data_IF_166298394617
#
_entry.id   IF_166298394617
#
_cell.length_a   1.000
_cell.length_b   1.000
_cell.length_c   1.000
_cell.angle_alpha   90.00
_cell.angle_beta   90.00
_cell.angle_gamma   90.00
#
_symmetry.space_group_name_H-M   'P 1'
#
loop_
_entity.id
_entity.type
_entity.pdbx_description
1 polymer ?
#
# COMPACT_ATOMS: atom_id res chain seq x y z
N UNK A 1 -18.66 -3.82 -9.88
CA UNK A 1 -18.64 -4.03 -8.84
C UNK A 1 -18.66 -5.78 -7.92
N UNK A 2 -19.89 -6.13 -8.23
CA UNK A 2 -20.41 -7.17 -7.46
C UNK A 2 -19.36 -8.40 -7.68
N UNK A 3 -18.99 -8.62 -8.86
CA UNK A 3 -17.75 -8.99 -9.54
C UNK A 3 -16.21 -9.14 -8.70
N UNK A 4 -16.43 -7.89 -8.71
CA UNK A 4 -14.83 -7.71 -8.31
C UNK A 4 -14.91 -8.00 -6.74
N UNK A 5 -15.73 -7.89 -5.45
CA UNK A 5 -16.02 -8.03 -4.44
C UNK A 5 -15.92 -9.41 -4.18
N UNK A 6 -16.58 -10.33 -5.11
CA UNK A 6 -16.59 -12.06 -5.05
C UNK A 6 -15.08 -12.67 -5.59
N UNK A 7 -14.62 -11.74 -6.29
CA UNK A 7 -13.01 -11.84 -6.65
C UNK A 7 -12.27 -11.78 -5.19
N UNK A 8 -12.40 -10.96 -4.63
CA UNK A 8 -11.56 -10.02 -3.39
C UNK A 8 -11.69 -11.48 -2.43
N UNK A 9 -13.02 -11.63 -2.04
CA UNK A 9 -13.36 -12.50 -1.36
C UNK A 9 -12.95 -13.91 -1.93
N UNK A 10 -12.64 -14.61 -2.99
CA UNK A 10 -12.21 -15.52 -3.52
C UNK A 10 -10.68 -15.59 -3.47
N UNK A 11 -10.08 -14.62 -3.62
CA UNK A 11 -8.34 -14.75 -3.73
C UNK A 11 -7.79 -14.21 -2.24
N UNK A 12 -8.42 -13.37 -1.55
CA UNK A 12 -7.58 -12.47 -0.78
C UNK A 12 -7.62 -13.78 0.84
N UNK A 13 -8.40 -14.95 0.86
CA UNK A 13 -8.36 -15.83 2.23
C UNK A 13 -7.43 -15.87 2.43
N UNK A 14 -6.04 -16.47 1.48
CA UNK A 14 -5.06 -16.91 1.73
C UNK A 14 -3.87 -15.85 2.18
N UNK A 15 -4.20 -14.76 2.29
CA UNK A 15 -2.97 -12.98 2.08
C UNK A 15 -3.65 -12.84 3.92
N UNK A 16 -4.89 -12.92 3.83
CA UNK A 16 -5.62 -12.43 5.11
C UNK A 16 -5.02 -12.52 6.34
N UNK A 17 -4.95 -14.29 7.03
CA UNK A 17 -3.75 -14.75 7.61
C UNK A 17 -2.77 -14.13 8.10
N UNK A 18 -2.02 -14.01 7.13
CA UNK A 18 -0.60 -13.46 7.62
C UNK A 18 -0.50 -11.92 7.58
N UNK A 19 -1.58 -11.11 7.23
CA UNK A 19 -1.34 -9.56 7.14
C UNK A 19 -2.04 -9.01 8.39
N UNK A 20 -3.05 -9.90 9.11
CA UNK A 20 -3.37 -9.94 10.23
C UNK A 20 -1.92 -10.33 11.08
N UNK A 21 -1.59 -11.06 11.42
CA UNK A 21 -0.29 -11.63 11.89
C UNK A 21 0.47 -10.46 11.67
N UNK A 22 0.75 -9.81 10.88
CA UNK A 22 1.93 -8.82 10.97
C UNK A 22 1.63 -7.85 11.27
N UNK A 23 0.02 -7.21 11.22
CA UNK A 23 -0.17 -5.77 11.76
C UNK A 23 -0.58 -6.08 13.30
N UNK A 24 -0.80 -7.26 13.75
CA UNK A 24 -0.77 -7.73 15.35
C UNK A 24 0.76 -7.31 15.89
N UNK A 25 1.62 -7.51 15.62
CA UNK A 25 3.20 -7.91 15.64
C UNK A 25 3.49 -6.37 15.66
N UNK A 26 3.62 -5.91 14.59
CA UNK A 26 3.65 -4.55 14.12
C UNK A 26 2.99 -3.57 15.27
N UNK A 27 1.81 -3.88 15.21
CA UNK A 27 1.23 -2.38 16.71
C UNK A 27 1.74 -2.94 18.25
N UNK A 28 2.10 -4.33 18.40
CA UNK A 28 2.81 -4.24 19.54
C UNK A 28 4.12 -3.59 19.47
N UNK A 29 5.15 -4.49 18.66
CA UNK A 29 6.34 -3.92 18.64
C UNK A 29 6.11 -2.29 18.73
N UNK A 30 6.09 -1.67 17.77
CA UNK A 30 5.52 -0.53 17.51
C UNK A 30 5.20 0.31 18.73
N UNK A 31 4.35 0.09 19.41
CA UNK A 31 4.02 0.55 20.66
C UNK A 31 5.28 1.05 22.00
N UNK A 32 5.76 -0.25 21.69
CA UNK A 32 7.12 0.21 22.85
C UNK A 32 8.69 0.39 21.90
N UNK A 33 8.66 0.51 20.80
CA UNK A 33 10.00 0.77 19.67
C UNK A 33 9.51 2.52 19.84
N UNK A 34 8.31 3.32 19.64
CA UNK A 34 7.79 4.47 19.43
C UNK A 34 8.94 5.36 20.69
N UNK A 35 8.69 4.76 21.85
CA UNK A 35 9.02 5.34 23.32
C UNK A 35 11.25 5.25 22.96
N UNK A 36 11.19 4.29 22.20
CA UNK A 36 12.76 3.94 22.36
C UNK A 36 13.53 4.98 21.54
N UNK A 37 13.34 4.71 20.40
CA UNK A 37 13.78 5.59 19.31
C UNK A 37 13.07 5.63 17.72
N UNK A 38 13.10 6.50 17.25
CA UNK A 38 12.46 6.76 16.40
C UNK A 38 12.79 6.59 14.48
N UNK A 39 14.42 6.13 14.83
CA UNK A 39 14.75 5.34 14.17
C UNK A 39 14.78 3.96 13.78
N UNK A 40 14.37 3.14 14.97
CA UNK A 40 13.97 1.75 14.97
C UNK A 40 12.32 1.54 15.09
N UNK A 41 11.24 2.75 15.20
CA UNK A 41 10.43 2.85 14.49
C UNK A 41 10.26 2.45 12.98
N UNK A 42 11.34 3.71 12.46
CA UNK A 42 11.03 3.95 10.94
C UNK A 42 11.72 2.40 10.26
N UNK A 43 12.24 1.73 11.08
CA UNK A 43 13.02 0.31 10.14
C UNK A 43 11.88 -1.08 10.48
N UNK A 44 11.33 -0.86 11.55
CA UNK A 44 9.84 -1.49 11.44
C UNK A 44 8.97 -0.83 10.45
N UNK A 45 8.66 0.21 10.22
CA UNK A 45 7.80 0.22 9.15
C UNK A 45 8.07 -0.22 7.69
N UNK A 46 9.61 0.07 7.64
CA UNK A 46 10.12 -0.30 6.18
C UNK A 46 10.02 -2.24 6.20
N UNK A 47 10.05 -2.62 7.32
CA UNK A 47 9.79 -4.31 7.33
C UNK A 47 8.83 -4.62 7.02
N UNK A 48 7.79 -3.75 7.75
CA UNK A 48 6.52 -4.23 7.30
C UNK A 48 5.67 -4.04 6.20
N UNK A 49 6.68 -3.05 5.63
CA UNK A 49 6.21 -3.14 4.00
C UNK A 49 6.92 -3.83 3.06
N UNK A 50 7.76 -4.51 3.52
CA UNK A 50 8.28 -5.20 2.49
C UNK A 50 7.50 -6.85 2.82
N UNK A 51 7.62 -6.92 4.26
CA UNK A 51 6.24 -8.32 4.16
C UNK A 51 4.76 -8.28 3.64
N UNK A 52 4.66 -7.07 3.78
CA UNK A 52 3.08 -6.73 2.79
C UNK A 52 3.44 -7.17 1.42
N UNK A 53 4.63 -6.87 0.90
CA UNK A 53 5.18 -6.80 -0.33
C UNK A 53 4.90 -8.45 -0.85
N UNK A 54 5.56 -8.91 -0.03
CA UNK A 54 6.07 -10.60 -0.03
C UNK A 54 4.58 -11.76 -0.09
N UNK A 55 4.06 -10.92 0.80
CA UNK A 55 2.75 -11.79 1.02
C UNK A 55 1.70 -11.58 -0.38
N UNK A 56 1.70 -10.04 -0.98
CA UNK A 56 0.93 -9.95 -2.00
C UNK A 56 1.94 -11.15 -3.10
N UNK A 57 3.14 -10.88 -3.34
CA UNK A 57 3.80 -11.55 -4.05
C UNK A 57 3.75 -12.92 -4.51
N UNK A 58 3.32 -13.59 -3.18
CA UNK A 58 3.39 -14.89 -3.03
C UNK A 58 2.09 -15.47 -3.37
N UNK A 59 0.98 -14.39 -3.01
CA UNK A 59 -0.33 -14.70 -3.27
C UNK A 59 -0.37 -14.71 -4.96
N UNK A 60 0.01 -13.42 -5.81
CA UNK A 60 0.26 -13.40 -7.24
C UNK A 60 1.02 -14.96 -7.55
N UNK A 61 2.04 -15.31 -7.20
CA UNK A 61 3.04 -16.40 -7.93
C UNK A 61 1.84 -17.74 -7.83
N UNK A 62 1.13 -17.73 -6.56
CA UNK A 62 -0.22 -19.18 -5.99
C UNK A 62 -1.30 -18.69 -7.37
N UNK A 63 -1.97 -17.53 -7.45
CA UNK A 63 -3.03 -17.67 -8.44
C UNK A 63 -2.47 -18.00 -9.87
N UNK A 64 -0.90 -17.50 -9.97
CA UNK A 64 -0.59 -17.93 -11.65
C UNK A 64 -0.33 -19.44 -11.63
N UNK A 65 0.42 -19.96 -10.75
CA UNK A 65 0.54 -21.01 -10.63
C UNK A 65 -0.85 -22.46 -11.24
N UNK A 66 -1.72 -21.97 -9.83
CA UNK A 66 -3.21 -22.68 -10.35
C UNK A 66 -3.90 -22.18 -11.67
N UNK A 67 -3.33 -21.81 -12.35
CA UNK A 67 -3.71 -21.71 -13.46
C UNK A 67 -5.44 -20.29 -13.63
N UNK A 68 -5.61 -20.20 -12.69
CA UNK A 68 -6.32 -19.33 -12.23
C UNK A 68 -6.28 -18.19 -12.71
N UNK A 69 -5.37 -17.70 -12.99
CA UNK A 69 -5.22 -16.35 -13.73
C UNK A 69 -5.67 -16.21 -15.42
N UNK A 70 -5.10 -17.00 -15.78
CA UNK A 70 -5.17 -17.64 -17.87
C UNK A 70 -7.08 -17.72 -17.23
N UNK A 71 -7.55 -18.58 -16.59
CA UNK A 71 -9.54 -18.85 -16.44
C UNK A 71 -9.93 -17.51 -16.53
N UNK A 72 -9.29 -16.50 -15.40
CA UNK A 72 -9.73 -15.54 -15.52
C UNK A 72 -9.57 -14.34 -16.38
N UNK A 73 -8.47 -14.78 -17.14
CA UNK A 73 -8.27 -14.13 -18.63
C UNK A 73 -9.19 -14.14 -19.37
N UNK A 74 -9.95 -15.73 -19.80
CA UNK A 74 -10.78 -15.69 -21.09
C UNK A 74 -11.75 -14.92 -20.79
N UNK A 75 -12.12 -14.67 -19.76
CA UNK A 75 -13.77 -14.21 -19.54
C UNK A 75 -13.75 -12.28 -19.37
N UNK A 76 -14.51 -12.24 -20.69
CA UNK A 76 -14.05 -10.40 -21.22
C UNK A 76 -14.90 -9.30 -19.45
N UNK A 77 -15.89 -9.84 -18.94
CA UNK A 77 -15.92 -9.09 -17.68
C UNK A 77 -15.04 -9.12 -16.36
N UNK A 78 -14.19 -10.29 -16.52
CA UNK A 78 -13.21 -10.38 -15.44
C UNK A 78 -12.23 -9.68 -14.98
N UNK A 79 -11.20 -9.24 -16.35
CA UNK A 79 -10.01 -8.69 -16.68
C UNK A 79 -10.22 -7.31 -15.69
N UNK A 80 -11.17 -6.80 -15.95
CA UNK A 80 -11.16 -5.13 -15.14
C UNK A 80 -11.14 -5.50 -13.96
N UNK A 81 -12.14 -6.18 -13.43
CA UNK A 81 -12.54 -7.11 -12.32
C UNK A 81 -11.24 -7.41 -11.47
N UNK A 82 -10.78 -7.89 -12.35
CA UNK A 82 -8.93 -8.82 -11.49
C UNK A 82 -8.32 -7.27 -10.72
N UNK A 83 -8.18 -6.39 -12.26
CA UNK A 83 -7.13 -5.52 -12.12
C UNK A 83 -7.51 -4.44 -10.33
N UNK A 84 -8.75 -4.24 -10.71
CA UNK A 84 -9.38 -3.39 -9.50
C UNK A 84 -9.88 -4.45 -8.30
N UNK A 85 -9.75 -5.57 -8.08
CA UNK A 85 -9.74 -6.25 -7.20
C UNK A 85 -8.88 -6.46 -6.18
N UNK A 86 -7.25 -6.30 -6.89
CA UNK A 86 -5.73 -6.58 -6.60
C UNK A 86 -5.57 -4.87 -6.56
N UNK A 87 -6.24 -3.71 -7.08
CA UNK A 87 -5.64 -2.06 -6.27
C UNK A 87 -6.75 -2.47 -5.30
N UNK A 88 -7.83 -2.68 -4.96
CA UNK A 88 -8.54 -1.99 -4.18
C UNK A 88 -7.56 -2.77 -2.78
N UNK A 89 -7.59 -4.44 -2.96
CA UNK A 89 -7.26 -5.23 -1.92
C UNK A 89 -5.76 -4.44 -1.05
N UNK A 90 -4.60 -4.03 -2.26
CA UNK A 90 -3.31 -3.74 -1.85
C UNK A 90 -3.36 -2.19 -1.41
N UNK A 91 -4.48 -1.79 -1.37
CA UNK A 91 -4.65 -0.08 -0.88
C UNK A 91 -5.08 -0.44 0.26
N UNK A 92 -6.10 -1.47 0.42
CA UNK A 92 -7.05 -1.52 1.95
C UNK A 92 -5.61 -1.99 2.77
N UNK A 93 -4.20 -3.24 2.38
CA UNK A 93 -3.71 -3.74 3.64
C UNK A 93 -2.87 -2.67 3.62
N UNK A 94 -2.39 -1.68 2.82
CA UNK A 94 -1.42 -0.04 3.22
C UNK A 94 -2.51 0.52 4.06
N UNK A 95 -3.54 0.88 3.81
CA UNK A 95 -4.30 1.85 4.67
C UNK A 95 -4.10 0.93 5.94
N UNK A 96 -4.23 -0.38 5.98
CA UNK A 96 -4.87 -0.98 7.63
C UNK A 96 -3.31 -0.82 8.06
N UNK A 97 -2.21 -0.53 7.81
CA UNK A 97 -0.41 -0.26 8.23
C UNK A 97 -0.67 0.78 8.55
N UNK A 98 -0.58 2.16 8.33
CA UNK A 98 -1.25 3.57 8.32
C UNK A 98 -1.99 3.23 9.63
N UNK A 99 -3.47 2.67 9.73
CA UNK A 99 -3.82 2.70 10.87
C UNK A 99 -3.35 1.92 12.17
N UNK A 100 -2.73 0.62 11.72
CA UNK A 100 -2.10 0.30 12.85
C UNK A 100 -0.55 0.78 13.75
N UNK A 101 0.11 1.94 12.34
CA UNK A 101 0.82 2.95 13.07
C UNK A 101 0.42 3.87 13.67
N UNK A 102 -0.86 4.44 13.43
CA UNK A 102 -1.38 5.55 14.51
C UNK A 102 -1.76 4.88 15.83
N UNK A 103 -2.18 3.94 15.61
CA UNK A 103 -2.96 2.62 17.53
C UNK A 103 -1.81 2.89 17.84
N UNK A 104 -0.88 2.07 17.34
CA UNK A 104 0.55 2.33 18.03
C UNK A 104 1.06 3.35 19.15
N UNK A 105 1.23 4.72 18.17
CA UNK A 105 1.54 5.91 18.65
C UNK A 105 0.61 6.03 20.19
N UNK A 106 -0.82 5.87 19.69
CA UNK A 106 -1.63 6.30 20.56
C UNK A 106 -1.36 5.49 21.97
N UNK A 107 -1.20 4.49 21.36
CA UNK A 107 -0.66 3.47 23.13
C UNK A 107 0.22 3.51 23.32
N UNK A 108 1.12 3.83 22.74
CA UNK A 108 2.52 4.59 23.00
C UNK A 108 2.97 5.50 24.48
N UNK A 109 1.79 6.52 23.73
CA UNK A 109 1.44 7.76 24.25
C UNK A 109 0.56 7.91 26.02
N UNK A 110 -0.32 6.55 25.84
CA UNK A 110 -0.79 6.19 26.93
C UNK A 110 -0.35 5.67 27.50
N UNK A 111 0.79 4.89 27.70
CA UNK A 111 1.69 4.43 28.75
C UNK A 111 2.70 5.15 28.78
N UNK A 112 3.04 5.68 28.34
CA UNK A 112 4.58 6.25 28.69
C UNK A 112 4.73 7.82 28.77
N UNK A 113 3.45 8.52 28.39
CA UNK A 113 3.60 10.03 28.42
C UNK A 113 2.14 10.67 29.31
N UNK A 114 1.19 9.67 29.87
CA UNK A 114 0.31 9.59 30.84
C UNK A 114 -0.48 10.95 31.13
N UNK A 115 -0.28 11.91 30.75
CA UNK A 115 -0.94 13.26 30.75
C UNK A 115 -1.52 14.29 29.68
N UNK A 116 -1.54 13.55 28.77
CA UNK A 116 -3.00 14.10 27.43
C UNK A 116 -3.91 14.08 27.78
N UNK A 117 -4.77 15.11 28.08
CA UNK A 117 -6.59 15.34 28.09
C UNK A 117 -6.56 14.70 26.68
N UNK A 118 -7.54 14.02 26.05
CA UNK A 118 -7.83 13.21 25.55
C UNK A 118 -8.04 13.99 24.08
N UNK A 119 -8.22 15.82 23.89
CA UNK A 119 -7.86 16.72 23.33
C UNK A 119 -6.78 17.04 23.09
N UNK A 120 -5.67 16.80 23.68
CA UNK A 120 -4.61 17.70 23.63
C UNK A 120 -3.69 16.43 23.22
N UNK A 121 -4.24 14.67 23.36
CA UNK A 121 -3.50 13.79 22.75
C UNK A 121 -3.87 14.08 21.36
N UNK A 122 -5.36 14.15 20.68
CA UNK A 122 -5.80 14.51 19.42
C UNK A 122 -4.89 15.03 18.78
N UNK A 123 -4.18 16.75 19.44
CA UNK A 123 -3.70 17.91 18.43
C UNK A 123 -2.26 17.69 18.40
N UNK A 124 -2.04 16.29 19.52
CA UNK A 124 -0.47 15.82 19.55
C UNK A 124 -0.44 14.79 18.51
N UNK A 125 -1.10 14.27 17.90
CA UNK A 125 -1.01 12.85 16.85
C UNK A 125 -1.18 13.24 15.59
N UNK A 126 -1.83 14.74 15.39
CA UNK A 126 -2.04 15.49 14.09
C UNK A 126 -0.48 16.22 13.68
N UNK A 127 0.38 17.07 15.09
CA UNK A 127 1.48 17.18 14.76
C UNK A 127 2.65 16.90 15.03
N UNK A 128 3.00 15.19 15.20
CA UNK A 128 3.73 14.34 14.79
C UNK A 128 4.54 14.18 13.36
N UNK A 129 5.54 14.74 13.39
CA UNK A 129 6.48 14.81 11.95
C UNK A 129 6.20 13.72 11.07
N UNK A 130 6.53 12.40 12.00
CA UNK A 130 6.37 11.30 11.18
C UNK A 130 4.80 10.98 10.58
N UNK A 131 3.83 11.40 11.44
CA UNK A 131 2.48 11.73 10.87
C UNK A 131 1.79 12.88 9.95
N UNK A 132 2.69 13.76 10.54
CA UNK A 132 2.41 14.80 9.67
C UNK A 132 2.48 14.95 8.24
N UNK A 133 3.46 13.49 7.57
CA UNK A 133 3.59 12.78 6.22
C UNK A 133 2.27 11.83 6.04
N UNK A 134 1.55 11.58 6.95
CA UNK A 134 0.46 10.59 7.15
C UNK A 134 -0.99 11.17 7.46
N UNK A 135 -0.86 12.17 8.17
CA UNK A 135 -2.26 12.96 8.26
C UNK A 135 -2.03 14.67 8.23
N UNK A 136 -1.76 14.92 7.09
CA UNK A 136 -0.93 16.84 7.44
C UNK A 136 -2.17 17.42 7.87
N UNK A 137 -2.02 18.24 8.54
CA UNK A 137 -3.25 19.54 8.73
C UNK A 137 -3.81 20.24 7.74
N UNK A 138 -3.41 20.29 6.63
CA UNK A 138 -3.68 20.88 5.60
C UNK A 138 -4.18 19.66 4.52
N UNK A 139 -5.31 19.99 3.86
CA UNK A 139 -6.11 19.53 2.71
C UNK A 139 -5.06 18.92 1.78
N UNK A 140 -3.89 19.68 1.31
CA UNK A 140 -2.71 19.55 0.61
C UNK A 140 -2.11 17.69 0.98
N UNK A 141 -1.65 18.00 2.48
CA UNK A 141 -0.81 16.83 3.05
C UNK A 141 -1.76 15.35 2.86
N UNK A 142 -3.37 15.96 3.42
CA UNK A 142 -3.72 14.76 3.22
C UNK A 142 -3.89 14.31 1.75
N UNK A 143 -4.29 15.00 0.88
CA UNK A 143 -4.21 14.84 -0.67
C UNK A 143 -2.81 13.49 -0.99
N UNK A 144 -1.35 14.74 -0.21
CA UNK A 144 0.00 13.67 -0.54
C UNK A 144 -0.24 12.47 -0.37
N UNK A 145 -0.92 12.05 0.86
CA UNK A 145 -0.57 10.93 1.12
C UNK A 145 -1.72 9.81 0.60
N UNK A 146 -2.62 10.31 0.55
CA UNK A 146 -3.77 9.17 -0.44
C UNK A 146 -2.74 8.99 -1.74
N UNK A 147 -2.55 10.11 -2.61
CA UNK A 147 -1.27 9.62 -4.10
C UNK A 147 -0.60 8.78 -3.66
N UNK A 148 0.38 9.26 -2.16
CA UNK A 148 1.60 7.89 -2.25
C UNK A 148 0.98 6.63 -1.93
N UNK A 149 -0.37 6.94 -1.05
CA UNK A 149 -0.59 5.47 -1.09
C UNK A 149 -0.84 4.53 -2.00
N UNK A 150 -1.78 5.32 -3.00
CA UNK A 150 -2.33 4.44 -4.41
C UNK A 150 -0.76 4.33 -5.04
N UNK A 151 -0.17 4.93 -5.30
CA UNK A 151 1.62 4.66 -5.51
C UNK A 151 1.96 3.28 -5.35
N UNK A 152 2.26 3.61 -3.82
CA UNK A 152 2.71 2.45 -3.56
C UNK A 152 2.02 0.72 -3.74
N UNK A 153 0.66 1.11 -4.14
CA UNK A 153 -0.58 0.34 -4.15
C UNK A 153 -0.15 -0.35 -5.66
N UNK A 154 -0.34 0.31 -6.62
CA UNK A 154 0.05 0.91 -8.00
C UNK A 154 1.21 0.17 -8.42
N UNK A 155 2.24 0.26 -7.37
CA UNK A 155 3.63 -0.58 -7.78
C UNK A 155 3.99 -1.55 -7.37
N UNK A 156 3.45 -2.30 -6.17
CA UNK A 156 3.20 -3.49 -5.77
C UNK A 156 2.15 -4.26 -7.41
N UNK A 157 1.08 -3.92 -7.12
CA UNK A 157 0.30 -4.66 -8.27
C UNK A 157 0.84 -4.43 -9.46
N UNK A 158 1.71 -3.19 -10.06
CA UNK A 158 2.65 -4.00 -11.19
C UNK A 158 3.32 -4.50 -11.08
N UNK A 159 4.57 -4.75 -9.82
CA UNK A 159 5.43 -5.67 -9.60
C UNK A 159 5.03 -6.82 -9.65
N UNK A 160 3.91 -7.22 -8.87
CA UNK A 160 3.66 -8.61 -8.92
C UNK A 160 3.34 -9.03 -10.23
N UNK A 161 2.17 -8.86 -10.82
CA UNK A 161 1.70 -8.43 -12.58
C UNK A 161 2.86 -8.96 -13.06
N UNK A 162 3.64 -7.87 -13.16
CA UNK A 162 4.90 -8.03 -14.56
C UNK A 162 5.81 -9.38 -13.58
N UNK A 163 6.46 -9.62 -12.77
CA UNK A 163 7.00 -10.46 -12.14
C UNK A 163 6.46 -11.76 -12.27
N UNK A 164 4.94 -12.23 -11.91
CA UNK A 164 4.73 -13.76 -12.01
C UNK A 164 4.03 -13.54 -13.62
N UNK A 165 2.80 -13.23 -13.96
CA UNK A 165 1.95 -13.36 -14.82
C UNK A 165 2.77 -13.32 -16.44
N UNK A 166 3.54 -11.93 -16.02
CA UNK A 166 4.30 -12.06 -17.37
C UNK A 166 5.81 -11.83 -18.18
N UNK A 167 6.27 -12.30 -16.78
CA UNK A 167 7.87 -12.78 -16.20
C UNK A 167 8.91 -11.83 -17.14
N UNK A 168 8.23 -10.53 -16.76
CA UNK A 168 9.11 -8.83 -16.92
C UNK A 168 9.75 -8.43 -15.47
N UNK A 169 10.79 -9.59 -14.83
CA UNK A 169 11.18 -8.90 -13.76
C UNK A 169 11.94 -8.09 -13.39
N UNK A 170 13.09 -7.90 -14.43
CA UNK A 170 13.47 -6.33 -14.76
C UNK A 170 12.98 -5.26 -14.79
N UNK A 171 11.95 -5.45 -15.44
CA UNK A 171 10.61 -3.79 -15.86
C UNK A 171 10.50 -3.66 -14.47
N UNK A 172 9.84 -4.75 -14.03
CA UNK A 172 9.22 -4.59 -12.66
C UNK A 172 10.13 -4.11 -11.65
N UNK A 173 11.28 -4.54 -11.34
CA UNK A 173 12.00 -3.34 -10.46
C UNK A 173 12.05 -2.46 -10.80
N UNK A 174 12.58 -2.38 -12.36
CA UNK A 174 12.86 -0.43 -12.65
C UNK A 174 11.81 0.27 -11.97
N UNK A 175 11.06 -0.18 -12.26
CA UNK A 175 9.54 0.43 -12.04
C UNK A 175 9.48 0.53 -10.80
N UNK A 176 9.60 -0.44 -9.52
CA UNK A 176 9.69 -0.24 -8.15
C UNK A 176 10.69 0.97 -7.81
N UNK A 177 12.41 0.93 -8.25
CA UNK A 177 12.79 1.99 -7.88
C UNK A 177 12.60 3.02 -8.10
N UNK A 178 12.23 3.45 -10.01
CA UNK A 178 11.88 4.75 -9.91
C UNK A 178 10.81 5.25 -8.43
N UNK A 179 9.66 4.63 -8.66
CA UNK A 179 8.47 4.95 -8.16
C UNK A 179 8.83 5.10 -6.34
N UNK A 180 9.77 4.11 -6.08
CA UNK A 180 10.27 4.47 -4.86
C UNK A 180 10.85 6.19 -4.41
N UNK A 181 11.74 6.15 -5.72
CA UNK A 181 12.44 7.46 -5.57
C UNK A 181 11.41 8.50 -5.53
N UNK A 182 10.21 8.34 -6.15
CA UNK A 182 9.49 9.63 -6.27
C UNK A 182 8.99 9.61 -5.60
N UNK A 183 8.21 8.46 -4.58
CA UNK A 183 7.81 8.91 -3.26
C UNK A 183 9.12 9.65 -2.38
N UNK A 184 10.30 8.76 -2.22
CA UNK A 184 11.12 9.72 -1.40
C UNK A 184 11.19 11.69 -1.64
N UNK A 185 11.21 11.58 -2.68
CA UNK A 185 11.33 13.32 -3.32
C UNK A 185 9.40 13.85 -2.90
N UNK A 186 8.66 13.03 -3.03
CA UNK A 186 7.91 13.88 -2.58
C UNK A 186 7.47 14.08 -0.63
N UNK A 187 8.23 13.16 -0.52
CA UNK A 187 8.33 12.93 1.39
C UNK A 187 9.43 14.13 1.72
N UNK A 188 10.51 14.46 1.03
CA UNK A 188 11.46 15.32 0.80
C UNK A 188 11.01 16.54 0.56
N UNK A 189 10.58 17.22 -0.66
CA UNK A 189 10.15 18.24 -0.76
C UNK A 189 8.77 18.82 -0.80
N UNK A 190 7.80 18.10 -0.48
CA UNK A 190 6.33 18.40 -0.35
C UNK A 190 6.13 19.37 -1.52
N UNK A 191 6.31 19.25 -2.72
CA UNK A 191 5.78 20.58 -3.51
C UNK A 191 4.95 19.63 -4.37
N UNK A 192 3.94 20.54 -4.80
CA UNK A 192 2.87 20.21 -5.46
C UNK A 192 2.87 19.73 -7.43
N UNK A 193 4.07 19.96 -8.18
CA UNK A 193 5.04 19.31 -8.93
C UNK A 193 5.40 17.95 -8.66
N UNK A 194 6.11 17.63 -7.58
CA UNK A 194 6.05 16.54 -7.40
C UNK A 194 4.98 15.49 -7.32
N UNK A 195 3.76 15.37 -6.46
CA UNK A 195 2.82 15.04 -6.40
C UNK A 195 2.00 15.04 -7.55
N UNK A 196 2.24 15.98 -8.67
CA UNK A 196 1.68 15.65 -9.93
C UNK A 196 2.44 14.39 -10.58
N UNK A 197 3.65 14.74 -10.48
CA UNK A 197 4.36 13.36 -11.36
C UNK A 197 4.15 12.40 -10.36
N UNK A 198 3.92 11.82 -9.68
CA UNK A 198 3.61 10.86 -8.61
C UNK A 198 2.19 10.65 -9.13
N UNK A 199 0.84 11.31 -9.57
CA UNK A 199 -0.03 11.27 -10.11
C UNK A 199 0.06 10.49 -12.03
N UNK A 200 0.91 11.68 -12.70
CA UNK A 200 0.92 11.03 -13.32
C UNK A 200 2.09 9.22 -14.27
N UNK A 201 2.69 9.73 -12.92
CA UNK A 201 3.36 8.03 -12.42
C UNK A 201 2.16 6.84 -12.74
N UNK A 202 1.31 7.22 -11.60
CA UNK A 202 0.05 6.31 -11.28
C UNK A 202 -0.65 5.87 -12.28
N UNK A 203 -1.04 6.78 -13.23
CA UNK A 203 -1.86 6.71 -14.55
C UNK A 203 -1.00 6.26 -15.65
N UNK A 204 0.31 6.44 -15.52
CA UNK A 204 0.96 5.66 -16.43
C UNK A 204 1.24 4.13 -16.36
N UNK A 205 1.47 3.62 -15.00
CA UNK A 205 1.81 2.32 -14.65
C UNK A 205 0.07 1.75 -14.79
N UNK A 206 -1.21 2.52 -14.71
CA UNK A 206 -2.02 2.17 -15.02
C UNK A 206 -2.90 1.29 -16.46
N UNK A 207 -2.09 2.71 -17.04
CA UNK A 207 -2.78 2.39 -18.79
C UNK A 207 -1.89 1.13 -19.09
N UNK A 208 -0.08 0.54 -18.44
CA UNK A 208 0.15 -0.24 -18.76
C UNK A 208 -0.39 -1.75 -18.93
N UNK A 209 -0.56 -1.58 -16.97
CA UNK A 209 -1.08 -2.99 -16.38
C UNK A 209 -2.79 -3.07 -17.71
N UNK A 210 -3.54 -1.96 -17.65
CA UNK A 210 -4.50 -2.38 -18.35
C UNK A 210 -4.43 -2.61 -19.88
N UNK A 211 -3.64 -2.11 -20.77
CA UNK A 211 -3.38 -2.62 -22.02
C UNK A 211 -3.17 -3.65 -22.13
N UNK A 212 -1.67 -4.33 -21.13
CA UNK A 212 -1.34 -5.58 -21.47
C UNK A 212 -2.54 -6.48 -20.69
N UNK A 213 -3.64 -6.31 -19.77
CA UNK A 213 -4.53 -7.52 -19.03
C UNK A 213 -5.90 -7.14 -20.44
N UNK A 214 -5.49 -6.44 -21.93
CA UNK A 214 -6.59 -6.29 -22.53
C UNK A 214 -7.79 -5.81 -21.91
N UNK A 215 -7.91 -5.30 -20.89
CA UNK A 215 -9.12 -4.67 -21.04
C UNK A 215 -9.38 -3.78 -21.85
N UNK A 216 -8.81 -3.18 -22.54
CA UNK A 216 -9.87 -2.10 -24.17
C UNK A 216 -9.73 -3.23 -24.43
N UNK A 217 -10.32 -4.39 -25.44
CA UNK A 217 -10.91 -4.54 -26.46
C UNK A 217 -11.84 -3.67 -27.29
N UNK A 218 -11.17 -3.13 -28.25
CA UNK A 218 -12.61 -2.53 -29.33
C UNK A 218 -13.74 -2.68 -28.56
N UNK A 219 -14.29 -1.02 -28.00
CA UNK A 219 -15.69 -0.40 -28.38
C UNK A 219 -15.72 -0.38 -29.87
#
# INVERSE_FOLDING_TARGET
MKQTFQLIEQTCAKSLKPLCITYIIGFILGTFLLDMDEFLWTILIVIMLAVILIIHDKRMKSIVADGAYQRMRILPIKRYSLLWSELIFVSSSLFMLIVTCYLSWICSMWIFESAYSVNALFFTVINNPLLSVLAPIQIQGFLAMLIVLNMLAMLIVFYTFCSHAWSKTGIALLNLGMGIIAVLCVLQFQNWVMIMMCFLFICMNYYFLAKWLRVRRNA
#
